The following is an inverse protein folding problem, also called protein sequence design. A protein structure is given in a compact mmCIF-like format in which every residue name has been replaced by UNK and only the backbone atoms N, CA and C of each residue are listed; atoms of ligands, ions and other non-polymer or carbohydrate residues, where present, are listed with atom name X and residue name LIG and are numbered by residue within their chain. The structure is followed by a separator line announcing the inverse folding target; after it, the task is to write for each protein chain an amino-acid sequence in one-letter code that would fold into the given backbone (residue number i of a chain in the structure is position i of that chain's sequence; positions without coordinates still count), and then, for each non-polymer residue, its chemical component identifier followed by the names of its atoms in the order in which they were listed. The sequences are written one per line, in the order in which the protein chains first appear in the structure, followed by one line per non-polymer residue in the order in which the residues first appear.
data_IF_587640570089
#
_entry.id   IF_587640570089
#
_cell.length_a   1.000
_cell.length_b   1.000
_cell.length_c   1.000
_cell.angle_alpha   90.00
_cell.angle_beta   90.00
_cell.angle_gamma   90.00
#
_symmetry.space_group_name_H-M   'P 1'
#
loop_
_entity.id
_entity.type
_entity.pdbx_description
1 polymer ?
#
# COMPACT_ATOMS: atom_id res chain seq x y z
N UNK A 1 18.21 9.98 -17.91
CA UNK A 1 17.50 9.65 -16.22
C UNK A 1 18.93 9.89 -15.49
N UNK A 2 19.06 11.09 -14.61
CA UNK A 2 20.06 10.65 -13.78
C UNK A 2 20.19 11.22 -12.30
N UNK A 3 20.82 11.75 -11.23
CA UNK A 3 20.66 11.96 -9.94
C UNK A 3 21.63 11.54 -9.50
N UNK A 4 21.86 11.41 -7.80
CA UNK A 4 22.61 10.58 -6.85
C UNK A 4 21.70 10.53 -5.90
N UNK A 5 21.80 9.43 -5.01
CA UNK A 5 21.47 8.86 -3.82
C UNK A 5 22.57 8.69 -2.49
N UNK A 6 21.65 9.32 -1.74
CA UNK A 6 22.41 9.69 -0.62
C UNK A 6 21.99 9.15 0.90
N UNK A 7 22.90 8.62 1.12
CA UNK A 7 22.34 7.75 2.57
C UNK A 7 23.09 8.41 3.90
N UNK A 8 22.17 8.70 4.54
CA UNK A 8 22.02 9.58 6.07
C UNK A 8 23.32 8.94 7.00
N UNK A 9 22.98 7.99 7.02
CA UNK A 9 23.76 7.14 8.30
C UNK A 9 25.27 6.62 7.92
N UNK A 10 25.87 6.55 6.57
CA UNK A 10 26.81 5.87 6.22
C UNK A 10 27.90 6.88 5.70
N UNK A 11 26.67 8.25 5.11
CA UNK A 11 27.58 9.55 4.56
C UNK A 11 27.78 8.80 3.16
N UNK A 12 27.39 7.61 2.46
CA UNK A 12 27.95 7.16 1.29
C UNK A 12 26.98 7.94 0.11
N UNK A 13 27.46 7.88 -1.12
CA UNK A 13 26.98 8.82 -2.00
C UNK A 13 26.92 7.81 -3.17
N UNK A 14 26.06 7.42 -4.28
CA UNK A 14 26.17 7.23 -5.42
C UNK A 14 25.21 8.03 -6.62
N UNK A 15 26.02 8.32 -7.89
CA UNK A 15 25.30 9.02 -8.77
C UNK A 15 24.99 7.95 -9.94
N UNK A 16 24.07 8.59 -10.73
CA UNK A 16 23.76 7.72 -11.88
C UNK A 16 23.46 9.29 -12.75
N UNK A 17 23.91 8.18 -14.38
CA UNK A 17 23.45 9.26 -15.20
C UNK A 17 23.54 8.17 -16.51
N UNK A 18 21.98 8.04 -16.80
CA UNK A 18 21.28 7.25 -17.78
C UNK A 18 20.78 7.83 -19.31
N UNK A 19 21.19 7.42 -20.23
CA UNK A 19 20.15 7.73 -21.50
C UNK A 19 19.45 7.05 -22.39
N UNK A 20 18.56 6.36 -22.38
CA UNK A 20 17.48 5.61 -23.17
C UNK A 20 17.04 6.06 -24.41
N UNK A 21 16.62 5.46 -25.11
CA UNK A 21 15.77 5.38 -26.73
C UNK A 21 15.28 4.48 -27.04
N UNK A 22 13.85 4.35 -27.65
CA UNK A 22 12.66 3.51 -27.41
C UNK A 22 12.55 2.85 -26.53
N UNK A 23 12.80 3.76 -24.98
CA UNK A 23 12.46 2.51 -24.01
C UNK A 23 14.05 1.64 -23.63
N UNK A 24 15.01 1.72 -24.50
CA UNK A 24 16.12 1.10 -23.89
C UNK A 24 17.17 1.26 -23.55
N UNK A 25 18.32 0.75 -23.22
CA UNK A 25 19.38 0.92 -22.75
C UNK A 25 20.30 1.56 -24.23
N UNK A 26 20.84 3.26 -24.20
CA UNK A 26 21.16 3.60 -24.81
C UNK A 26 22.88 4.48 -24.37
N UNK A 27 23.26 4.82 -23.59
CA UNK A 27 24.03 5.13 -23.00
C UNK A 27 24.43 5.73 -21.60
N UNK A 28 25.36 5.78 -20.61
CA UNK A 28 25.37 5.87 -19.49
C UNK A 28 26.60 6.04 -19.49
N UNK A 29 26.60 7.21 -17.92
CA UNK A 29 27.90 7.63 -17.53
C UNK A 29 28.70 6.46 -16.31
N UNK A 30 30.07 5.48 -16.88
CA UNK A 30 30.41 5.30 -15.80
C UNK A 30 31.40 5.87 -15.07
N UNK A 31 30.64 6.24 -13.46
CA UNK A 31 31.13 7.24 -12.85
C UNK A 31 32.06 6.85 -12.16
N UNK A 32 32.45 5.48 -12.12
CA UNK A 32 34.37 5.38 -11.85
C UNK A 32 35.63 5.36 -12.61
N UNK A 33 34.94 5.21 -14.10
CA UNK A 33 36.00 5.64 -14.41
C UNK A 33 35.93 6.99 -15.50
N UNK A 34 34.63 7.43 -15.28
CA UNK A 34 34.29 8.80 -15.33
C UNK A 34 34.34 9.28 -16.69
N UNK A 35 33.45 8.23 -17.41
CA UNK A 35 33.66 8.17 -19.05
C UNK A 35 32.19 7.44 -18.98
N UNK A 36 31.55 8.24 -20.67
CA UNK A 36 30.16 7.67 -20.76
C UNK A 36 30.82 6.03 -21.55
N UNK A 37 29.60 5.18 -21.26
CA UNK A 37 29.74 3.59 -21.90
C UNK A 37 28.26 3.65 -22.41
N UNK A 38 28.35 2.91 -23.65
CA UNK A 38 27.43 2.21 -24.43
C UNK A 38 27.33 0.61 -25.14
N UNK A 39 26.25 0.35 -24.68
CA UNK A 39 25.97 -1.28 -24.79
C UNK A 39 25.65 -1.41 -26.31
N UNK A 40 25.25 -0.64 -27.44
CA UNK A 40 24.94 -0.50 -28.59
C UNK A 40 25.93 -0.14 -29.51
N UNK A 41 25.79 -0.37 -30.67
CA UNK A 41 26.90 0.31 -32.09
C UNK A 41 26.46 1.83 -32.06
N UNK A 42 24.94 1.47 -31.99
CA UNK A 42 24.87 2.85 -32.23
C UNK A 42 24.69 4.16 -31.60
N UNK A 43 25.06 3.93 -30.73
CA UNK A 43 25.53 4.60 -29.43
C UNK A 43 27.08 5.05 -29.53
N UNK A 44 27.98 4.54 -30.50
CA UNK A 44 29.33 4.91 -30.42
C UNK A 44 29.98 6.04 -30.72
N UNK A 45 28.97 6.64 -31.71
CA UNK A 45 29.43 7.78 -32.49
C UNK A 45 29.41 9.13 -31.27
N UNK A 46 28.34 8.89 -30.69
CA UNK A 46 27.77 9.99 -29.38
C UNK A 46 28.92 9.57 -28.33
N UNK A 47 29.53 8.56 -27.83
CA UNK A 47 30.14 8.10 -27.12
C UNK A 47 31.18 8.63 -27.15
N UNK A 48 31.93 8.88 -28.36
CA UNK A 48 33.24 9.55 -28.80
C UNK A 48 33.37 10.37 -28.92
N UNK A 49 32.45 10.96 -29.09
CA UNK A 49 32.08 12.79 -28.91
C UNK A 49 31.90 13.30 -27.30
N UNK A 50 31.16 12.74 -26.65
CA UNK A 50 31.14 13.11 -25.46
C UNK A 50 32.58 12.90 -24.40
N UNK A 51 33.41 11.90 -24.97
CA UNK A 51 34.16 11.23 -24.26
C UNK A 51 35.69 12.40 -24.75
N UNK A 52 35.69 13.43 -25.68
CA UNK A 52 35.96 14.17 -26.10
C UNK A 52 35.93 15.23 -25.38
N UNK A 53 34.97 15.55 -24.82
CA UNK A 53 35.00 17.31 -24.03
C UNK A 53 34.59 16.65 -22.74
N UNK A 54 36.00 17.43 -22.36
CA UNK A 54 37.36 16.98 -21.35
C UNK A 54 36.57 18.11 -20.08
N UNK A 55 36.37 19.31 -20.37
CA UNK A 55 35.25 20.29 -19.63
C UNK A 55 34.25 20.19 -19.27
N UNK A 56 33.24 19.70 -19.65
CA UNK A 56 31.82 18.94 -19.57
C UNK A 56 32.30 17.87 -19.11
N UNK A 57 33.42 16.70 -18.89
CA UNK A 57 33.00 15.70 -18.04
C UNK A 57 33.44 16.34 -16.23
N UNK A 58 34.53 17.60 -16.58
CA UNK A 58 34.87 17.58 -15.05
C UNK A 58 34.16 18.23 -14.26
N UNK A 59 32.86 19.05 -15.63
CA UNK A 59 32.01 19.96 -14.56
C UNK A 59 30.36 18.69 -14.00
N UNK A 60 30.42 17.37 -14.85
CA UNK A 60 29.48 16.38 -14.35
C UNK A 60 30.15 15.91 -13.26
N UNK A 61 32.01 15.74 -12.91
CA UNK A 61 32.05 14.90 -11.96
C UNK A 61 32.00 15.97 -10.70
N UNK A 62 32.05 17.34 -10.66
CA UNK A 62 32.19 18.04 -9.83
C UNK A 62 30.51 18.17 -9.21
N UNK A 63 29.54 17.78 -10.04
CA UNK A 63 27.92 17.21 -9.94
C UNK A 63 27.95 16.22 -9.21
N UNK A 64 28.23 15.42 -9.68
CA UNK A 64 27.97 13.74 -8.95
C UNK A 64 28.25 13.62 -7.48
N UNK A 65 30.13 14.25 -7.80
CA UNK A 65 30.51 14.22 -6.25
C UNK A 65 29.91 15.20 -5.02
N UNK A 66 30.09 16.34 -5.85
CA UNK A 66 29.46 17.44 -4.42
C UNK A 66 27.90 17.88 -4.67
N UNK A 67 27.76 18.95 -6.11
CA UNK A 67 26.27 19.24 -6.02
C UNK A 67 25.12 18.37 -5.67
N UNK A 68 25.15 17.57 -6.35
CA UNK A 68 24.13 16.39 -6.34
C UNK A 68 23.81 16.05 -4.93
N UNK A 69 24.67 15.63 -4.36
CA UNK A 69 24.09 15.51 -2.52
C UNK A 69 23.93 17.03 -1.78
N UNK A 70 24.47 17.63 -1.86
CA UNK A 70 23.96 19.23 -1.32
C UNK A 70 22.37 19.65 -1.88
N UNK A 71 22.32 19.52 -2.93
CA UNK A 71 21.13 19.78 -3.63
C UNK A 71 20.17 18.88 -2.75
N UNK A 72 20.06 17.38 -2.28
CA UNK A 72 19.07 16.63 -1.82
C UNK A 72 18.95 17.01 -0.21
N UNK A 73 20.62 17.35 0.21
CA UNK A 73 20.45 17.53 1.52
C UNK A 73 19.79 19.12 1.81
N UNK A 74 20.16 20.19 0.94
CA UNK A 74 19.10 21.80 1.20
C UNK A 74 17.67 20.93 0.91
N UNK A 75 17.05 20.66 -0.24
CA UNK A 75 15.80 19.53 -0.63
C UNK A 75 15.31 19.18 0.91
N UNK A 76 15.97 18.07 1.17
CA UNK A 76 15.54 17.76 2.91
C UNK A 76 15.14 18.62 4.18
N UNK A 77 16.07 19.74 3.85
CA UNK A 77 15.91 20.77 4.73
C UNK A 77 14.76 21.05 4.81
N UNK A 78 14.74 22.02 3.46
CA UNK A 78 13.10 22.40 3.26
C UNK A 78 11.89 22.15 3.45
N UNK A 79 12.16 20.78 2.97
CA UNK A 79 10.79 19.63 2.91
C UNK A 79 10.94 19.29 4.16
N UNK A 80 11.89 19.06 5.42
CA UNK A 80 11.16 18.92 6.61
C UNK A 80 10.32 19.78 7.22
N UNK A 81 9.65 20.58 7.41
CA UNK A 81 8.39 21.24 7.17
C UNK A 81 7.06 20.79 6.61
N UNK A 82 7.19 20.14 5.19
CA UNK A 82 6.45 19.27 4.22
C UNK A 82 6.33 18.01 4.69
N UNK A 83 7.76 17.00 4.86
CA UNK A 83 8.13 15.70 5.07
C UNK A 83 7.82 15.49 6.84
N UNK A 84 8.17 15.93 7.63
CA UNK A 84 7.54 16.20 8.99
C UNK A 84 5.70 16.05 8.94
N UNK A 85 5.73 16.50 8.10
CA UNK A 85 3.67 16.21 7.77
C UNK A 85 3.45 15.07 7.38
N UNK A 86 4.62 14.29 7.02
CA UNK A 86 3.56 12.74 6.45
C UNK A 86 4.56 11.97 7.53
N UNK A 87 3.84 12.54 8.67
CA UNK A 87 4.17 11.84 9.76
C UNK A 87 3.83 10.25 8.95
N UNK A 88 4.59 9.47 9.82
CA UNK A 88 4.60 7.96 10.23
C UNK A 88 3.16 7.33 9.43
N UNK A 89 2.49 7.17 8.37
CA UNK A 89 1.22 6.73 8.84
C UNK A 89 1.12 4.98 8.69
N UNK A 90 1.10 4.42 10.06
CA UNK A 90 0.94 3.07 9.52
C UNK A 90 -0.51 2.68 9.12
N UNK A 91 -0.05 1.23 8.88
CA UNK A 91 -1.13 0.69 7.58
C UNK A 91 -2.71 0.27 8.15
N UNK A 92 -3.31 0.17 7.64
CA UNK A 92 -4.75 -0.21 7.91
C UNK A 92 -4.39 -1.27 7.37
N UNK A 93 -4.94 -2.53 7.99
CA UNK A 93 -4.28 -3.73 7.78
C UNK A 93 -6.35 -4.65 7.80
N UNK A 94 -6.35 -5.27 6.75
CA UNK A 94 -7.66 -6.11 6.53
C UNK A 94 -7.26 -7.74 6.00
N UNK A 95 -7.52 -8.52 6.62
CA UNK A 95 -7.83 -10.00 6.15
C UNK A 95 -9.10 -10.16 4.95
N UNK A 96 -9.18 -9.93 3.78
CA UNK A 96 -10.37 -10.32 2.80
C UNK A 96 -10.28 -11.46 2.63
N UNK A 97 -11.50 -12.19 2.62
CA UNK A 97 -12.26 -13.41 1.64
C UNK A 97 -13.34 -13.13 1.46
N UNK A 98 -13.31 -13.62 0.05
CA UNK A 98 -15.23 -13.58 -0.49
C UNK A 98 -16.01 -14.58 -0.37
N UNK A 99 -15.46 -15.76 -0.14
CA UNK A 99 -16.53 -16.76 0.22
C UNK A 99 -15.57 -18.00 0.73
N UNK A 100 -15.71 -18.56 1.62
CA UNK A 100 -14.90 -19.51 2.48
C UNK A 100 -14.11 -20.23 1.50
N UNK A 101 -14.38 -20.81 0.27
CA UNK A 101 -13.75 -21.47 -0.61
C UNK A 101 -12.36 -20.04 -1.58
N UNK A 102 -12.73 -19.20 -1.78
CA UNK A 102 -11.80 -18.24 -1.92
C UNK A 102 -10.37 -17.73 -1.09
N UNK A 103 -9.25 -17.44 -2.14
CA UNK A 103 -8.28 -16.92 -1.51
C UNK A 103 -8.25 -16.09 -0.19
N UNK A 104 -7.11 -15.89 0.81
CA UNK A 104 -7.32 -15.09 1.63
C UNK A 104 -6.31 -13.78 1.15
N UNK A 105 -6.78 -12.70 1.45
CA UNK A 105 -5.88 -11.60 0.96
C UNK A 105 -5.94 -10.68 2.42
N UNK A 106 -4.51 -10.51 2.54
CA UNK A 106 -3.90 -9.60 3.28
C UNK A 106 -3.59 -8.50 2.58
N UNK A 107 -4.66 -7.25 2.64
CA UNK A 107 -4.58 -6.04 2.46
C UNK A 107 -3.91 -4.66 3.44
N UNK A 108 -2.92 -4.35 3.20
CA UNK A 108 -2.44 -3.03 3.87
C UNK A 108 -2.85 -1.85 2.92
N UNK A 109 -3.51 -0.09 3.26
CA UNK A 109 -3.63 0.74 2.82
C UNK A 109 -3.52 2.15 3.82
N UNK A 110 -3.34 3.10 3.10
CA UNK A 110 -3.16 4.51 3.95
C UNK A 110 -1.37 4.61 4.83
N UNK A 111 -0.81 3.63 4.34
CA UNK A 111 0.72 4.15 4.93
C UNK A 111 1.00 4.85 4.14
N UNK A 112 3.01 5.58 5.13
CA UNK A 112 3.64 6.10 4.47
C UNK A 112 4.92 6.00 5.34
N UNK A 113 5.87 5.55 4.75
CA UNK A 113 6.67 5.57 3.46
C UNK A 113 5.89 4.17 2.60
N UNK A 114 6.44 4.18 1.46
CA UNK A 114 6.10 3.03 0.40
C UNK A 114 6.50 1.69 0.99
N UNK A 115 7.60 1.38 1.79
CA UNK A 115 8.16 0.65 1.82
C UNK A 115 7.74 -0.51 3.15
N UNK A 116 6.96 -1.47 2.71
CA UNK A 116 6.33 -2.86 3.45
C UNK A 116 6.54 -3.64 3.13
N UNK A 117 6.78 -4.25 4.45
CA UNK A 117 6.68 -6.29 4.66
C UNK A 117 5.42 -6.86 4.35
N UNK A 118 5.32 -7.90 3.35
CA UNK A 118 3.48 -8.44 4.01
C UNK A 118 4.00 -9.98 4.12
N UNK A 119 3.87 -10.96 4.87
CA UNK A 119 4.03 -12.44 5.39
C UNK A 119 3.11 -13.07 5.83
N UNK A 120 3.21 -14.13 5.40
CA UNK A 120 2.51 -15.24 6.21
C UNK A 120 3.12 -15.86 6.43
N UNK A 121 2.60 -16.89 7.78
CA UNK A 121 3.14 -17.12 8.94
C UNK A 121 1.87 -18.62 8.51
N UNK A 122 2.35 -19.65 8.40
CA UNK A 122 2.14 -20.94 8.59
C UNK A 122 2.72 -21.43 10.33
N UNK A 123 1.77 -21.81 11.13
CA UNK A 123 2.07 -22.61 12.09
C UNK A 123 3.53 -21.70 12.95
N UNK A 124 3.29 -20.56 12.92
CA UNK A 124 4.37 -19.50 13.66
C UNK A 124 5.89 -19.47 12.47
N UNK A 125 5.91 -20.39 11.07
CA UNK A 125 6.97 -20.10 10.52
C UNK A 125 6.36 -19.68 9.43
N UNK A 126 7.54 -18.58 8.67
CA UNK A 126 7.24 -17.74 7.47
C UNK A 126 6.85 -18.75 6.40
N UNK A 127 6.27 -18.67 5.52
CA UNK A 127 5.08 -19.55 4.23
C UNK A 127 5.13 -18.38 3.31
N UNK A 128 5.98 -18.82 2.27
CA UNK A 128 5.93 -18.24 0.79
C UNK A 128 5.08 -19.21 -0.26
N UNK A 129 4.98 -20.26 -0.02
CA UNK A 129 4.15 -21.43 -0.91
C UNK A 129 2.64 -21.26 -1.37
N UNK A 130 1.85 -20.89 -2.13
CA UNK A 130 0.80 -20.33 -2.86
C UNK A 130 0.35 -18.70 -2.47
N UNK A 131 1.74 -17.94 -2.19
CA UNK A 131 1.41 -16.80 -1.94
C UNK A 131 1.32 -15.76 -2.97
N UNK A 132 0.83 -15.30 -3.79
CA UNK A 132 0.50 -13.51 -4.35
C UNK A 132 0.91 -12.75 -3.84
N UNK A 133 2.09 -11.93 -4.25
CA UNK A 133 2.20 -10.71 -3.93
C UNK A 133 2.06 -9.94 -4.73
N UNK A 134 1.39 -8.83 -4.41
CA UNK A 134 0.57 -7.75 -5.64
C UNK A 134 2.12 -6.62 -5.25
N UNK A 135 1.53 -5.87 -6.32
CA UNK A 135 2.64 -4.93 -6.06
C UNK A 135 2.06 -3.25 -4.82
N UNK A 136 3.07 -3.15 -5.00
CA UNK A 136 3.05 -1.56 -3.95
C UNK A 136 2.30 -0.53 -4.62
N UNK A 137 0.94 0.13 -4.74
CA UNK A 137 0.15 1.30 -5.42
C UNK A 137 0.35 2.25 -4.67
N UNK A 138 -0.21 3.76 -4.89
CA UNK A 138 -0.16 4.91 -4.53
C UNK A 138 -1.70 5.02 -4.72
N UNK A 139 -2.12 5.44 -3.65
CA UNK A 139 -3.27 6.40 -3.27
C UNK A 139 -3.78 8.03 -3.55
N UNK A 140 -4.77 8.34 -4.39
CA UNK A 140 -5.10 9.66 -4.09
C UNK A 140 -4.51 10.47 -3.36
N UNK A 141 -4.67 10.30 -1.82
CA UNK A 141 -4.05 11.14 -0.96
C UNK A 141 -2.57 11.38 -1.18
N UNK A 142 -1.95 10.03 -2.08
CA UNK A 142 -0.30 10.12 -1.53
C UNK A 142 0.42 9.41 -0.56
N UNK A 143 -0.65 8.45 -0.03
CA UNK A 143 -0.12 7.41 0.90
C UNK A 143 -0.52 5.79 0.08
N UNK A 144 0.11 4.42 0.70
CA UNK A 144 0.63 3.68 -0.16
C UNK A 144 -0.20 2.63 -0.03
N UNK A 145 -0.87 1.39 -0.60
CA UNK A 145 -1.30 0.30 -0.32
C UNK A 145 -0.50 -1.05 -0.86
N UNK A 146 -0.95 -2.13 -0.48
CA UNK A 146 -0.29 -3.76 -1.05
C UNK A 146 -1.12 -4.43 -0.30
N UNK A 147 -1.24 -5.80 -1.30
CA UNK A 147 -2.22 -6.70 -0.97
C UNK A 147 -1.22 -8.28 -1.39
N UNK A 148 -1.00 -8.99 -0.49
CA UNK A 148 -0.71 -10.11 -0.10
C UNK A 148 -1.67 -11.73 -0.57
N UNK A 149 -1.87 -12.18 -1.17
CA UNK A 149 -3.25 -13.41 -1.55
C UNK A 149 -2.61 -14.42 -0.89
N UNK A 150 -3.42 -15.34 -0.51
CA UNK A 150 -2.94 -16.53 0.18
C UNK A 150 -3.97 -17.37 -0.42
N UNK A 151 -3.50 -18.44 -1.71
CA UNK A 151 -4.11 -19.32 -2.10
C UNK A 151 -4.13 -20.74 -1.56
N UNK A 152 -4.74 -21.29 -0.61
CA UNK A 152 -4.92 -22.83 0.06
C UNK A 152 -6.35 -23.11 0.18
N UNK A 153 -6.21 -24.36 0.30
CA UNK A 153 -7.52 -24.99 0.15
C UNK A 153 -8.09 -25.43 1.63
N UNK A 154 -9.27 -24.91 2.22
CA UNK A 154 -10.23 -25.01 3.15
C UNK A 154 -9.65 -25.55 4.06
N UNK A 155 -9.49 -26.73 3.63
CA UNK A 155 -9.24 -27.86 4.93
C UNK A 155 -7.80 -27.88 5.10
N UNK A 156 -6.74 -27.43 4.47
CA UNK A 156 -5.37 -27.17 4.70
C UNK A 156 -5.54 -25.70 6.12
N UNK A 157 -6.69 -24.44 5.55
CA UNK A 157 -6.37 -23.66 6.19
C UNK A 157 -7.52 -23.85 7.44
N UNK A 158 -8.29 -24.93 7.79
CA UNK A 158 -8.90 -25.73 9.39
C UNK A 158 -7.80 -26.09 10.35
N UNK A 159 -6.70 -26.42 9.84
CA UNK A 159 -5.44 -27.22 10.26
C UNK A 159 -4.19 -26.40 10.46
N UNK A 160 -4.18 -25.72 10.11
CA UNK A 160 -2.77 -24.98 10.49
C UNK A 160 -3.15 -23.60 10.83
N UNK A 161 -2.28 -22.83 11.68
CA UNK A 161 -2.75 -21.32 11.73
C UNK A 161 -2.05 -20.86 11.20
N UNK A 162 -2.75 -19.64 9.83
CA UNK A 162 -2.37 -18.47 9.32
C UNK A 162 -2.29 -17.28 9.55
N UNK A 163 -1.44 -16.59 9.92
CA UNK A 163 -1.31 -15.24 10.18
C UNK A 163 -0.94 -14.17 9.32
N UNK A 164 -1.24 -13.37 8.63
CA UNK A 164 -0.48 -12.24 8.14
C UNK A 164 0.09 -11.10 8.89
N UNK A 165 1.61 -10.96 8.79
CA UNK A 165 2.14 -9.86 9.32
C UNK A 165 2.71 -9.54 8.48
N UNK A 166 2.55 -7.70 8.74
CA UNK A 166 2.62 -6.51 7.99
C UNK A 166 3.61 -6.16 9.20
N UNK A 167 4.88 -5.64 8.54
CA UNK A 167 5.91 -4.66 9.15
C UNK A 167 6.24 -3.28 8.23
N UNK A 168 5.80 -2.24 8.71
CA UNK A 168 6.04 -0.95 8.08
C UNK A 168 6.99 0.07 9.62
N UNK A 169 8.11 0.13 9.17
CA UNK A 169 8.51 1.34 10.17
C UNK A 169 9.42 0.84 11.00
N UNK A 170 9.30 -0.29 11.65
CA UNK A 170 9.65 -1.09 12.74
C UNK A 170 8.33 -1.58 13.49
N UNK A 171 7.32 -1.50 13.10
CA UNK A 171 6.28 -1.64 13.86
C UNK A 171 5.31 -2.69 12.92
N UNK A 172 4.66 -3.85 13.69
CA UNK A 172 3.99 -4.82 13.03
C UNK A 172 2.58 -5.21 13.71
N UNK A 173 1.87 -5.49 12.88
CA UNK A 173 0.45 -5.65 12.68
C UNK A 173 0.40 -6.80 12.37
N UNK A 174 -0.52 -8.00 13.37
CA UNK A 174 -0.46 -9.34 13.00
C UNK A 174 -2.34 -9.29 12.61
N UNK A 175 -2.51 -10.04 11.89
CA UNK A 175 -4.09 -10.73 11.39
C UNK A 175 -4.39 -12.12 11.11
N UNK A 176 -5.00 -12.32 11.96
CA UNK A 176 -5.53 -13.84 12.29
C UNK A 176 -6.80 -14.24 11.55
N UNK A 177 -7.69 -16.06 11.19
CA UNK A 177 -8.47 -16.29 10.89
C UNK A 177 -9.84 -15.95 11.42
N UNK A 178 -9.42 -15.15 12.77
CA UNK A 178 -10.70 -14.45 13.23
C UNK A 178 -11.39 -12.97 12.72
N UNK A 179 -10.31 -12.54 12.54
CA UNK A 179 -10.54 -11.00 11.68
C UNK A 179 -11.09 -11.18 10.40
N UNK A 180 -11.26 -11.93 9.82
CA UNK A 180 -11.92 -12.38 8.11
C UNK A 180 -12.85 -11.46 7.46
N UNK A 181 -12.91 -10.47 6.88
CA UNK A 181 -14.05 -9.86 6.93
C UNK A 181 -14.13 -10.27 5.41
N UNK A 182 -15.73 -11.10 5.25
CA UNK A 182 -16.47 -11.60 4.55
C UNK A 182 -17.29 -10.88 3.88
N UNK A 183 -18.01 -10.59 2.75
CA UNK A 183 -19.32 -10.59 2.04
C UNK A 183 -20.36 -11.12 2.24
N UNK A 184 -20.54 -12.36 2.51
CA UNK A 184 -21.51 -13.40 3.57
C UNK A 184 -21.85 -13.13 5.00
N UNK A 185 -20.81 -12.89 5.88
CA UNK A 185 -21.26 -12.87 7.53
C UNK A 185 -22.37 -11.94 7.62
N UNK A 186 -22.97 -10.63 6.59
CA UNK A 186 -24.06 -10.58 7.31
C UNK A 186 -25.29 -10.70 6.64
N UNK A 187 -25.43 -12.44 6.32
CA UNK A 187 -26.50 -13.45 6.68
C UNK A 187 -26.55 -14.02 7.42
N UNK A 188 -25.93 -13.99 8.98
CA UNK A 188 -26.52 -15.00 9.90
C UNK A 188 -28.51 -14.83 9.81
N UNK A 189 -28.97 -15.70 9.56
CA UNK A 189 -30.35 -16.01 9.54
C UNK A 189 -30.53 -15.92 11.31
N UNK A 190 -31.11 -15.41 12.00
CA UNK A 190 -31.40 -15.39 13.34
C UNK A 190 -32.38 -16.08 13.48
N UNK A 191 -32.68 -17.88 13.37
CA UNK A 191 -34.06 -18.72 13.32
C UNK A 191 -34.43 -18.00 14.60
N UNK A 192 -35.65 -17.33 15.12
CA UNK A 192 -36.28 -17.74 16.24
C UNK A 192 -37.03 -18.85 16.65
N UNK A 193 -36.13 -19.82 17.53
CA UNK A 193 -37.51 -20.79 17.79
C UNK A 193 -38.79 -19.90 18.30
N UNK A 194 -39.87 -19.98 17.62
CA UNK A 194 -41.09 -19.94 18.49
C UNK A 194 -41.27 -21.40 19.25
N UNK A 195 -41.16 -20.63 20.56
CA UNK A 195 -41.72 -21.73 21.86
C UNK A 195 -43.33 -21.32 21.51
N UNK A 196 -44.32 -22.17 20.93
CA UNK A 196 -45.22 -22.54 21.15
C UNK A 196 -45.71 -23.02 22.66
N UNK A 197 -46.29 -21.37 23.38
CA UNK A 197 -47.18 -22.00 24.66
C UNK A 197 -48.26 -22.61 24.27
N UNK A 198 -49.02 -23.71 24.94
CA UNK A 198 -50.43 -23.73 24.57
C UNK A 198 -51.44 -23.46 25.18
N UNK A 199 -52.23 -22.99 24.30
CA UNK A 199 -53.32 -21.95 24.77
C UNK A 199 -54.30 -22.64 25.78
N UNK A 200 -54.34 -21.53 27.20
CA UNK A 200 -55.04 -21.95 28.26
C UNK A 200 -56.17 -20.26 27.99
N UNK A 201 -57.30 -21.08 28.02
CA UNK A 201 -58.64 -20.14 27.51
C UNK A 201 -58.83 -19.25 29.04
N UNK A 202 -58.97 -17.85 29.01
CA UNK A 202 -59.77 -17.54 29.62
C UNK A 202 -59.84 -15.97 29.97
N UNK A 203 -60.77 -15.28 29.93
CA UNK A 203 -60.97 -13.88 30.38
C UNK A 203 -61.09 -12.36 29.76
N UNK A 204 -62.32 -12.26 28.81
CA UNK A 204 -63.02 -11.35 28.95
C UNK A 204 -62.46 -10.32 28.85
N UNK A 205 -62.51 -8.95 27.79
CA UNK A 205 -63.45 -8.11 27.95
C UNK A 205 -62.44 -6.83 28.09
N UNK A 206 -62.30 -5.91 27.36
CA UNK A 206 -62.61 -4.72 27.32
C UNK A 206 -62.54 -3.63 26.05
N UNK A 207 -63.53 -3.19 25.44
CA UNK A 207 -63.28 -2.30 24.17
C UNK A 207 -62.72 -0.72 24.90
N UNK A 208 -61.69 -0.19 24.01
CA UNK A 208 -62.21 1.03 23.34
C UNK A 208 -61.56 1.75 22.10
N UNK A 209 -62.16 1.54 21.22
CA UNK A 209 -61.80 2.87 20.02
C UNK A 209 -60.56 3.86 19.59
N UNK A 210 -60.35 3.79 18.67
CA UNK A 210 -59.15 5.30 18.04
C UNK A 210 -59.71 6.08 18.09
N UNK A 211 -58.74 7.27 18.09
CA UNK A 211 -58.56 8.41 17.51
C UNK A 211 -57.65 8.88 16.48
N UNK A 212 -57.96 9.30 15.02
CA UNK A 212 -57.18 9.73 14.15
C UNK A 212 -57.47 11.36 13.97
N UNK A 213 -56.39 12.01 13.26
CA UNK A 213 -56.71 13.15 12.75
C UNK A 213 -55.74 14.10 13.22
N UNK A 214 -54.56 14.78 12.21
CA UNK A 214 -54.72 15.67 11.55
C UNK A 214 -54.44 16.88 12.00
N UNK A 215 -53.23 18.12 11.54
CA UNK A 215 -53.54 18.54 10.25
C UNK A 215 -52.60 20.01 9.98
N UNK A 216 -51.52 19.81 9.11
CA UNK A 216 -51.17 21.18 8.11
C UNK A 216 -50.33 21.51 8.41
N UNK A 217 -49.32 21.49 7.92
CA UNK A 217 -48.63 22.90 6.33
C UNK A 217 -48.27 24.29 7.33
N UNK A 218 -47.15 24.93 7.44
CA UNK A 218 -46.45 25.40 6.60
C UNK A 218 -44.77 25.38 6.44
N UNK A 219 -44.51 25.41 5.31
CA UNK A 219 -43.92 26.71 4.45
C UNK A 219 -43.15 28.21 4.91
N UNK A 220 -41.98 27.59 3.88
CA UNK A 220 -41.38 29.36 3.85
C UNK A 220 -39.62 29.10 4.03
N UNK A 221 -38.74 28.72 3.25
CA UNK A 221 -37.87 30.04 2.21
C UNK A 221 -37.10 30.82 3.65
N UNK A 222 -35.88 30.91 3.47
CA UNK A 222 -35.00 30.78 2.29
C UNK A 222 -33.49 30.86 2.45
N UNK A 223 -32.54 30.15 1.10
CA UNK A 223 -31.53 30.32 1.49
C UNK A 223 -31.28 31.45 0.83
N UNK A 224 -29.64 32.11 1.92
CA UNK A 224 -28.57 32.95 0.93
C UNK A 224 -27.20 33.06 1.84
#
# INVERSE_FOLDING_TARGET
MYGCDWDDETNVSRGFDQHGYDGQNFIFLDLKEFRYVTPVLQGIITVQKWNKDREQLELLKQYYEQDCVDWIKYFLMLGKAALVKREEVSPLVSLLQKDSSSPVSCHATGFYPSAVTITWLKNGQQHDEDVDLGETLINEDGTFQKTVTLNIYLDDWKKHQYVCVVEHEGKTIQKTEEEIISNKSKLLIVTWKTLAAPLSSSFQGKACAPFASAIANNHGLHSS
#
